data_IF_575283893875
#
_entry.id   IF_575283893875
#
_cell.length_a   1.000
_cell.length_b   1.000
_cell.length_c   1.000
_cell.angle_alpha   90.00
_cell.angle_beta   90.00
_cell.angle_gamma   90.00
#
_symmetry.space_group_name_H-M   'P 1'
#
loop_
_entity.id
_entity.type
_entity.pdbx_description
1 polymer ?
#
# COMPACT_ATOMS: atom_id res chain seq x y z
N UNK A 1 -6.90 -3.48 -30.68
CA UNK A 1 -5.94 -2.36 -30.63
C UNK A 1 -6.10 -2.21 -29.38
N UNK A 2 -7.22 -1.76 -28.41
CA UNK A 2 -7.72 -1.85 -27.06
C UNK A 2 -6.73 -2.87 -26.30
N UNK A 3 -6.72 -4.37 -26.75
CA UNK A 3 -6.25 -5.14 -25.66
C UNK A 3 -4.60 -5.52 -25.56
N UNK A 4 -3.59 -4.38 -26.64
CA UNK A 4 -2.94 -4.49 -26.88
C UNK A 4 -2.41 -2.92 -25.24
N UNK A 5 -3.19 -1.75 -25.41
CA UNK A 5 -3.01 -0.72 -25.23
C UNK A 5 -3.18 -1.51 -23.32
N UNK A 6 -4.11 -2.16 -23.08
CA UNK A 6 -4.74 -2.78 -21.75
C UNK A 6 -3.25 -3.83 -21.33
N UNK A 7 -2.62 -4.69 -22.13
CA UNK A 7 -1.38 -5.52 -21.44
C UNK A 7 -0.44 -4.25 -21.41
N UNK A 8 -0.14 -3.35 -21.76
CA UNK A 8 0.73 -2.08 -21.66
C UNK A 8 0.29 -1.86 -20.67
N UNK A 9 -0.78 -1.26 -20.41
CA UNK A 9 -0.75 -0.70 -19.02
C UNK A 9 -0.90 -0.97 -17.78
N UNK A 10 -1.46 -3.06 -18.06
CA UNK A 10 -1.37 -4.15 -16.76
C UNK A 10 0.54 -3.81 -16.72
N UNK A 11 1.09 -4.30 -18.13
CA UNK A 11 2.51 -4.14 -17.18
C UNK A 11 3.14 -3.33 -16.56
N UNK A 12 2.38 -1.91 -17.28
CA UNK A 12 3.42 -0.55 -16.43
C UNK A 12 3.04 -0.14 -15.32
N UNK A 13 1.99 -0.88 -14.82
CA UNK A 13 1.30 -0.75 -13.36
C UNK A 13 1.80 -1.78 -12.66
N UNK A 14 2.48 -3.32 -12.85
CA UNK A 14 3.18 -4.45 -12.89
C UNK A 14 4.81 -4.14 -12.36
N UNK A 15 5.11 -2.84 -12.69
CA UNK A 15 6.20 -2.16 -12.37
C UNK A 15 6.46 -1.37 -11.38
N UNK A 16 5.27 -1.13 -10.62
CA UNK A 16 5.13 -0.58 -9.45
C UNK A 16 4.99 -1.57 -8.25
N UNK A 17 6.50 -1.74 -8.04
CA UNK A 17 6.90 -2.77 -7.19
C UNK A 17 5.68 -2.31 -5.76
N UNK A 18 5.57 -3.31 -5.04
CA UNK A 18 5.21 -3.07 -3.66
C UNK A 18 6.24 -2.04 -2.84
N UNK A 19 4.83 -0.94 -2.30
CA UNK A 19 5.19 0.17 -1.78
C UNK A 19 6.36 -0.44 -0.60
N UNK A 20 7.64 0.25 -0.58
CA UNK A 20 8.73 -0.15 0.46
C UNK A 20 8.29 -0.07 1.79
N UNK A 21 6.89 0.72 2.34
CA UNK A 21 6.39 0.58 3.08
C UNK A 21 5.79 -0.51 3.33
N UNK A 22 5.47 -1.48 2.85
CA UNK A 22 4.61 -3.44 2.74
C UNK A 22 5.94 -3.81 3.13
N UNK A 23 7.09 -3.42 2.04
CA UNK A 23 8.27 -4.26 2.46
C UNK A 23 8.83 -4.19 3.70
N UNK A 24 8.67 -3.20 4.75
CA UNK A 24 9.47 -2.92 5.54
C UNK A 24 8.42 -3.63 6.78
N UNK A 25 7.22 -3.23 6.70
CA UNK A 25 6.44 -4.19 7.53
C UNK A 25 6.58 -5.76 7.68
N UNK A 26 6.59 -6.00 5.90
CA UNK A 26 6.86 -7.38 6.41
C UNK A 26 7.59 -8.00 6.92
N UNK A 27 8.76 -7.02 6.65
CA UNK A 27 10.53 -7.93 7.45
C UNK A 27 10.06 -7.72 8.90
N UNK A 28 9.32 -6.68 9.62
CA UNK A 28 9.03 -6.64 11.18
C UNK A 28 8.20 -7.81 11.40
N UNK A 29 7.10 -8.20 10.35
CA UNK A 29 5.94 -9.62 11.40
C UNK A 29 7.21 -10.96 11.14
N UNK A 30 8.13 -10.65 9.93
CA UNK A 30 8.63 -12.00 9.63
C UNK A 30 9.87 -12.42 10.78
N UNK A 31 10.47 -10.99 11.47
CA UNK A 31 11.17 -11.12 12.07
C UNK A 31 11.03 -11.99 13.96
N UNK A 32 9.40 -10.51 13.65
CA UNK A 32 8.74 -10.89 15.19
C UNK A 32 8.34 -12.49 15.23
N UNK A 33 7.25 -12.90 14.35
CA UNK A 33 6.88 -14.20 14.37
C UNK A 33 7.82 -15.32 13.75
N UNK A 34 9.33 -15.52 13.62
CA UNK A 34 10.19 -16.04 13.25
C UNK A 34 9.73 -16.86 11.85
N UNK A 35 9.10 -15.99 10.79
CA UNK A 35 9.04 -16.70 9.42
C UNK A 35 9.34 -16.32 8.78
N UNK A 36 9.57 -17.46 7.62
CA UNK A 36 10.13 -17.04 6.26
C UNK A 36 9.93 -15.69 5.58
N UNK A 37 10.61 -14.48 5.31
CA UNK A 37 10.29 -13.57 4.81
C UNK A 37 9.64 -13.56 3.38
N UNK A 38 9.82 -14.30 2.32
CA UNK A 38 9.66 -14.73 1.28
C UNK A 38 8.11 -15.54 1.61
N UNK A 39 8.30 -16.51 1.87
CA UNK A 39 6.68 -16.85 2.16
C UNK A 39 5.65 -16.59 2.64
N UNK A 40 5.99 -15.48 3.90
CA UNK A 40 5.05 -14.03 4.26
C UNK A 40 4.53 -13.36 3.12
N UNK A 41 5.57 -12.96 2.65
CA UNK A 41 5.33 -11.72 1.41
C UNK A 41 4.47 -12.37 0.18
N UNK A 42 4.98 -13.72 -0.44
CA UNK A 42 4.08 -14.47 -1.87
C UNK A 42 2.43 -14.71 -0.66
N UNK A 43 2.39 -15.47 0.19
CA UNK A 43 1.02 -15.68 0.95
C UNK A 43 0.36 -14.58 1.36
N UNK A 44 1.04 -13.33 1.74
CA UNK A 44 0.04 -11.70 2.08
C UNK A 44 -0.10 -11.16 0.96
N UNK A 45 0.94 -11.47 -0.47
CA UNK A 45 0.62 -10.83 -1.68
C UNK A 45 -0.64 -11.36 -2.07
N UNK A 46 -1.00 -12.97 -2.00
CA UNK A 46 -2.31 -13.28 -2.65
C UNK A 46 -3.59 -12.54 -1.77
N UNK A 47 -3.34 -12.64 -0.53
CA UNK A 47 -4.66 -11.53 -0.06
C UNK A 47 -4.44 -10.11 -0.34
N UNK A 48 -3.50 -9.30 -0.30
CA UNK A 48 -3.14 -7.89 -0.83
C UNK A 48 -3.67 -7.65 -2.20
N UNK A 49 -3.48 -8.38 -3.08
CA UNK A 49 -4.09 -8.30 -4.51
C UNK A 49 -5.83 -7.81 -4.53
N UNK A 50 -6.58 -8.48 -4.31
CA UNK A 50 -8.10 -7.91 -3.52
C UNK A 50 -8.18 -6.75 -3.02
N UNK A 51 -7.50 -6.46 -2.11
CA UNK A 51 -7.71 -5.38 -1.48
C UNK A 51 -7.08 -4.04 -2.12
N UNK A 52 -5.94 -4.04 -3.42
CA UNK A 52 -5.52 -3.48 -4.02
C UNK A 52 -6.49 -3.30 -5.11
N UNK A 53 -7.01 -3.93 -5.40
CA UNK A 53 -8.36 -3.81 -6.22
C UNK A 53 -9.29 -2.74 -5.86
N UNK A 54 -9.76 -3.56 -4.60
CA UNK A 54 -10.77 -2.60 -3.54
C UNK A 54 -10.34 -1.39 -3.89
N UNK A 55 -9.37 -1.06 -3.39
CA UNK A 55 -8.85 0.11 -3.32
C UNK A 55 -8.71 1.11 -4.19
N UNK A 56 -8.47 0.50 -5.59
CA UNK A 56 -8.62 1.15 -6.94
C UNK A 56 -10.46 1.60 -7.54
N UNK A 57 -11.12 0.68 -6.86
CA UNK A 57 -12.67 0.76 -7.05
C UNK A 57 -12.99 1.90 -6.45
N UNK A 58 -12.58 2.05 -5.09
CA UNK A 58 -12.56 3.11 -4.40
C UNK A 58 -12.24 4.65 -4.51
N UNK A 59 -11.17 4.63 -5.31
CA UNK A 59 -10.35 5.61 -5.74
C UNK A 59 -11.27 6.07 -6.87
N UNK A 60 -11.74 5.35 -7.66
CA UNK A 60 -12.19 5.68 -9.24
C UNK A 60 -14.03 5.68 -8.24
N UNK A 61 -14.53 5.49 -7.75
CA UNK A 61 -16.06 5.80 -7.42
C UNK A 61 -15.56 6.97 -6.41
N UNK A 62 -15.42 7.32 -5.08
CA UNK A 62 -15.16 8.23 -4.52
C UNK A 62 -14.18 9.08 -4.14
N UNK A 63 -13.07 8.84 -4.89
CA UNK A 63 -11.92 9.79 -5.13
C UNK A 63 -10.82 9.30 -4.12
N UNK A 64 -9.68 10.10 -4.23
CA UNK A 64 -8.56 10.41 -3.31
C UNK A 64 -8.83 10.49 -2.13
N UNK A 65 -9.53 10.43 -0.80
CA UNK A 65 -9.60 10.92 0.14
C UNK A 65 -10.25 9.58 0.56
N UNK A 66 -10.99 9.17 -0.13
CA UNK A 66 -12.31 8.03 0.21
C UNK A 66 -10.90 6.58 0.29
N UNK A 67 -9.99 6.55 -0.99
CA UNK A 67 -9.07 5.61 -0.99
C UNK A 67 -7.89 5.86 0.01
N UNK A 68 -7.42 6.75 0.61
CA UNK A 68 -6.83 7.07 1.87
C UNK A 68 -7.53 6.28 2.69
N UNK A 69 -8.99 7.52 3.15
CA UNK A 69 -9.48 6.56 4.03
C UNK A 69 -9.13 5.12 4.51
N UNK A 70 -9.96 4.30 3.38
CA UNK A 70 -9.30 2.70 3.28
C UNK A 70 -8.11 2.37 3.60
N UNK A 71 -7.08 3.19 2.75
CA UNK A 71 -5.77 2.50 2.95
C UNK A 71 -5.44 2.53 5.00
N UNK A 72 -6.00 3.92 5.93
CA UNK A 72 -5.67 4.14 7.28
C UNK A 72 -6.00 2.99 7.79
N UNK A 73 -7.37 2.52 6.90
CA UNK A 73 -8.24 1.47 8.13
C UNK A 73 -7.47 0.51 7.45
N UNK A 74 -7.28 -0.26 6.57
CA UNK A 74 -6.23 -1.76 6.36
C UNK A 74 -5.30 -1.94 7.26
N UNK A 75 -4.45 -0.57 7.35
CA UNK A 75 -3.41 -0.27 7.96
C UNK A 75 -3.52 -0.61 9.49
N UNK A 76 -4.72 -0.03 10.26
CA UNK A 76 -5.30 -0.26 11.44
C UNK A 76 -6.01 -1.81 11.81
N UNK A 77 -6.21 -2.61 10.70
CA UNK A 77 -6.23 -3.83 10.64
C UNK A 77 -5.42 -4.93 10.88
N UNK A 78 -4.61 -4.08 9.88
CA UNK A 78 -2.66 -5.11 9.84
C UNK A 78 -2.11 -4.70 11.34
N UNK A 79 -2.10 -4.25 11.87
CA UNK A 79 -1.65 -3.42 13.75
C UNK A 79 -2.67 -4.35 14.77
N UNK A 80 -3.88 -4.47 14.40
CA UNK A 80 -4.80 -5.37 15.06
C UNK A 80 -4.41 -6.96 15.04
N UNK A 81 -4.06 -7.16 13.78
CA UNK A 81 -3.85 -8.93 13.36
C UNK A 81 -2.55 -9.28 14.39
N UNK A 82 -1.68 -8.35 14.12
CA UNK A 82 -0.47 -8.49 14.40
C UNK A 82 -0.11 -9.00 16.35
N UNK A 83 -1.50 -8.44 17.14
CA UNK A 83 -1.07 -8.23 18.39
C UNK A 83 -0.01 -7.48 18.82
N UNK A 84 0.92 -6.94 18.39
CA UNK A 84 1.86 -6.55 18.66
C UNK A 84 1.46 -4.75 18.71
N UNK A 85 0.44 -4.18 19.51
CA UNK A 85 0.52 -3.15 19.39
C UNK A 85 1.58 -2.42 20.21
N UNK A 86 2.94 -2.15 19.16
CA UNK A 86 3.56 -1.59 19.40
C UNK A 86 3.50 -0.53 19.08
N UNK A 87 3.94 0.67 20.53
CA UNK A 87 3.03 2.20 19.75
C UNK A 87 4.49 2.95 18.43
N UNK A 88 5.58 1.70 18.72
CA UNK A 88 6.41 2.35 17.87
C UNK A 88 6.21 1.53 16.33
N UNK A 89 5.52 0.48 16.03
CA UNK A 89 4.52 0.15 14.61
C UNK A 89 3.65 1.41 14.21
N UNK A 90 2.78 1.49 15.12
CA UNK A 90 1.66 2.96 14.84
C UNK A 90 2.89 4.31 14.73
N UNK A 91 3.82 4.57 15.11
CA UNK A 91 4.34 5.91 14.82
C UNK A 91 5.35 5.55 13.63
N UNK A 92 5.66 4.53 13.21
CA UNK A 92 6.31 4.42 12.11
C UNK A 92 5.29 4.34 10.51
N UNK A 93 4.01 3.67 10.95
CA UNK A 93 3.04 3.72 9.97
C UNK A 93 2.51 5.25 9.98
N UNK A 94 2.20 6.04 11.02
CA UNK A 94 1.48 7.73 10.78
C UNK A 94 2.87 7.89 10.23
N UNK A 95 4.11 8.17 10.64
CA UNK A 95 5.05 9.02 9.50
C UNK A 95 5.19 8.29 8.32
N UNK A 96 4.82 7.48 7.53
CA UNK A 96 4.76 7.09 6.50
C UNK A 96 3.54 7.35 5.64
N UNK A 97 2.62 7.24 6.19
CA UNK A 97 1.40 7.96 5.89
C UNK A 97 1.38 9.79 5.48
N UNK A 98 1.67 10.30 6.39
CA UNK A 98 2.24 11.66 6.54
C UNK A 98 2.94 11.59 5.28
N UNK A 99 4.24 11.20 4.72
CA UNK A 99 4.79 11.52 3.74
C UNK A 99 4.38 11.15 2.27
N UNK A 100 3.62 10.30 2.19
CA UNK A 100 2.50 9.86 1.54
C UNK A 100 1.66 11.04 0.90
N UNK A 101 0.88 11.48 2.13
CA UNK A 101 -0.28 12.29 2.19
C UNK A 101 0.46 14.04 1.42
N UNK A 102 1.57 13.93 1.83
CA UNK A 102 2.53 15.27 0.95
C UNK A 102 3.10 15.24 0.34
N UNK A 103 4.17 13.69 -0.31
CA UNK A 103 4.50 13.51 -1.17
C UNK A 103 3.48 13.60 -2.78
N UNK A 104 1.88 13.11 -2.62
CA UNK A 104 1.26 13.19 -3.19
C UNK A 104 0.80 14.55 -3.57
N UNK A 105 0.66 15.49 -3.02
CA UNK A 105 0.04 16.85 -2.66
C UNK A 105 1.20 17.81 -3.70
N UNK A 106 2.62 17.56 -3.18
CA UNK A 106 3.53 18.49 -3.27
C UNK A 106 3.85 17.69 -5.19
N UNK A 107 4.05 16.29 -5.74
CA UNK A 107 3.94 15.96 -7.26
C UNK A 107 2.66 16.79 -7.94
N UNK A 108 1.60 16.44 -7.34
CA UNK A 108 0.17 17.37 -7.74
C UNK A 108 0.12 18.97 -8.04
N UNK A 109 1.08 19.24 -7.31
CA UNK A 109 1.33 20.95 -7.17
C UNK A 109 2.43 20.90 -8.49
N UNK A 110 3.86 20.91 -8.19
CA UNK A 110 4.60 20.62 -9.02
C UNK A 110 4.23 20.48 -10.54
N UNK A 111 3.53 18.58 -10.58
CA UNK A 111 2.87 18.90 -11.98
C UNK A 111 1.89 20.11 -13.08
N UNK A 112 1.62 20.70 -11.81
CA UNK A 112 0.87 22.21 -12.50
C UNK A 112 1.96 23.23 -13.13
N UNK A 113 3.27 22.86 -12.63
CA UNK A 113 4.34 24.28 -13.15
C UNK A 113 5.09 23.71 -14.66
N UNK A 114 4.94 22.18 -14.96
CA UNK A 114 5.94 21.26 -15.77
C UNK A 114 4.59 20.95 -16.81
#
# INVERSE_FOLDING_TARGET
>A
MEDMKLLIAALAFAFFIICPRMAGITALIAKSAGLDLIKVTVLGSLVAIPLVAAMVLIFSRYGLIAALAFAVFTDFLSALAMREISLKAGIETLVIALFVLIGVKVAAYVSRFI
#
